data_IF_426476328140
#
_entry.id   IF_426476328140
#
_cell.length_a   1.000
_cell.length_b   1.000
_cell.length_c   1.000
_cell.angle_alpha   90.00
_cell.angle_beta   90.00
_cell.angle_gamma   90.00
#
_symmetry.space_group_name_H-M   'P 1'
#
loop_
_entity.id
_entity.type
_entity.pdbx_description
1 polymer ?
#
# COMPACT_ATOMS: atom_id res chain seq x y z
N UNK A 1 -39.21 8.01 3.32
CA UNK A 1 -38.45 5.95 2.98
C UNK A 1 -38.43 5.42 3.90
N UNK A 2 -38.13 6.08 5.16
CA UNK A 2 -38.81 4.94 6.40
C UNK A 2 -40.24 4.54 6.48
N UNK A 3 -41.20 5.29 5.95
CA UNK A 3 -42.75 5.15 6.07
C UNK A 3 -42.70 3.20 5.20
N UNK A 4 -41.70 3.07 4.45
CA UNK A 4 -41.97 2.61 3.46
C UNK A 4 -41.87 0.59 4.28
N UNK A 5 -40.46 0.79 5.19
CA UNK A 5 -39.94 -0.34 5.98
C UNK A 5 -41.11 -0.51 7.25
N UNK A 6 -41.88 0.24 7.74
CA UNK A 6 -42.87 0.26 8.47
C UNK A 6 -43.68 -0.18 7.89
N UNK A 7 -44.16 -0.67 7.00
CA UNK A 7 -44.97 -0.89 6.36
C UNK A 7 -44.86 -2.25 5.43
N UNK A 8 -43.97 -2.61 5.26
CA UNK A 8 -43.16 -4.06 4.89
C UNK A 8 -42.90 -5.14 6.02
N UNK A 9 -43.20 -4.65 7.55
CA UNK A 9 -42.44 -5.60 8.44
C UNK A 9 -41.18 -5.88 8.10
N UNK A 10 -40.30 -5.18 7.06
CA UNK A 10 -38.91 -5.50 7.08
C UNK A 10 -37.61 -5.51 7.88
N UNK A 11 -38.15 -5.09 9.39
CA UNK A 11 -37.49 -4.33 10.10
C UNK A 11 -36.77 -4.95 11.14
N UNK A 12 -36.82 -6.41 10.13
CA UNK A 12 -35.70 -7.66 11.16
C UNK A 12 -34.61 -7.51 10.56
N UNK A 13 -33.24 -6.99 10.78
CA UNK A 13 -31.99 -6.72 9.96
C UNK A 13 -31.13 -8.08 11.21
N UNK A 14 -31.69 -9.71 11.36
CA UNK A 14 -30.81 -10.38 12.03
C UNK A 14 -29.63 -10.71 11.65
N UNK A 15 -28.41 -9.81 12.46
CA UNK A 15 -27.38 -9.95 12.11
C UNK A 15 -27.08 -11.40 12.71
N UNK A 16 -26.42 -11.99 12.57
CA UNK A 16 -25.58 -13.59 12.62
C UNK A 16 -26.71 -14.29 13.66
N UNK A 17 -28.30 -14.19 13.75
CA UNK A 17 -29.54 -14.86 14.17
C UNK A 17 -29.57 -13.86 15.55
N UNK A 18 -28.93 -12.92 15.90
CA UNK A 18 -28.82 -12.40 17.61
C UNK A 18 -30.40 -12.03 17.36
N UNK A 19 -31.14 -12.39 18.47
CA UNK A 19 -32.53 -11.97 18.70
C UNK A 19 -32.15 -10.85 20.06
N UNK A 20 -32.49 -9.60 20.13
CA UNK A 20 -32.43 -9.02 21.78
C UNK A 20 -33.29 -10.11 22.52
N UNK A 21 -32.71 -10.39 23.79
CA UNK A 21 -33.41 -11.45 24.86
C UNK A 21 -34.52 -10.43 25.12
N UNK A 22 -35.38 -11.52 25.74
CA UNK A 22 -37.28 -10.63 26.05
C UNK A 22 -37.25 -9.56 27.20
N UNK A 23 -35.88 -9.86 27.64
CA UNK A 23 -35.81 -8.22 28.76
C UNK A 23 -34.57 -7.83 27.95
N UNK A 24 -34.75 -7.20 27.10
CA UNK A 24 -33.75 -6.17 26.50
C UNK A 24 -34.57 -5.03 27.11
N UNK A 25 -33.57 -4.17 26.79
CA UNK A 25 -34.27 -2.52 27.27
C UNK A 25 -34.66 -1.46 26.33
N UNK A 26 -35.36 -0.55 26.67
CA UNK A 26 -36.13 0.09 25.54
C UNK A 26 -34.81 1.01 24.62
N UNK A 27 -33.77 0.71 25.06
CA UNK A 27 -32.28 1.59 24.65
C UNK A 27 -31.82 0.66 23.53
N UNK A 28 -31.53 -0.85 23.86
CA UNK A 28 -30.81 -1.58 23.34
C UNK A 28 -32.17 -2.34 22.22
N UNK A 29 -33.18 -2.08 22.27
CA UNK A 29 -34.46 -2.42 21.10
C UNK A 29 -34.05 -1.25 20.11
N UNK A 30 -33.97 0.17 20.60
CA UNK A 30 -34.00 1.44 19.83
C UNK A 30 -32.74 1.52 19.14
N UNK A 31 -31.40 1.26 19.42
CA UNK A 31 -30.24 0.76 18.75
C UNK A 31 -30.20 -0.26 17.73
N UNK A 32 -30.58 -1.54 18.06
CA UNK A 32 -30.99 -2.45 17.24
C UNK A 32 -31.98 -2.09 16.15
N UNK A 33 -32.95 -1.37 16.36
CA UNK A 33 -34.07 -0.65 14.98
C UNK A 33 -33.14 0.27 14.32
N UNK A 34 -32.33 0.42 14.88
CA UNK A 34 -31.27 1.95 14.16
C UNK A 34 -30.55 1.27 13.20
N UNK A 35 -29.95 0.30 13.75
CA UNK A 35 -28.62 -0.64 12.85
C UNK A 35 -29.68 -1.59 11.97
N UNK A 36 -31.12 -1.86 12.04
CA UNK A 36 -31.77 -2.61 10.93
C UNK A 36 -31.98 -1.47 9.79
N UNK A 37 -31.81 -0.19 10.46
CA UNK A 37 -32.81 0.77 9.41
C UNK A 37 -31.49 1.10 8.65
N UNK A 38 -30.45 1.19 8.70
CA UNK A 38 -29.06 1.87 8.20
C UNK A 38 -28.64 0.71 7.63
N UNK A 39 -28.41 -0.34 8.09
CA UNK A 39 -28.30 -1.98 7.03
C UNK A 39 -28.79 -2.04 5.31
N UNK A 40 -30.19 -1.24 5.00
CA UNK A 40 -30.94 -1.49 4.10
C UNK A 40 -30.71 -0.54 3.61
N UNK A 41 -30.35 1.13 3.68
CA UNK A 41 -29.98 1.92 2.97
C UNK A 41 -29.00 1.61 1.73
N UNK A 42 -28.09 0.28 1.85
CA UNK A 42 -26.86 0.52 1.02
C UNK A 42 -27.75 -0.61 -0.49
N UNK A 43 -29.39 -0.73 -0.93
CA UNK A 43 -29.78 -1.57 -1.71
C UNK A 43 -30.56 -0.94 -2.86
N UNK A 44 -30.22 -0.90 -3.90
CA UNK A 44 -30.80 -0.62 -5.05
C UNK A 44 -32.71 -0.72 -5.22
N UNK A 45 -32.97 0.49 -5.57
CA UNK A 45 -34.69 -0.19 -5.65
C UNK A 45 -35.13 -1.14 -6.26
N UNK A 46 -34.45 -1.37 -7.01
CA UNK A 46 -35.05 -2.65 -7.61
C UNK A 46 -34.92 -4.21 -7.12
N UNK A 47 -33.65 -4.02 -6.03
CA UNK A 47 -33.09 -5.28 -4.85
C UNK A 47 -34.26 -4.97 -4.67
N UNK A 48 -34.58 -3.85 -3.28
CA UNK A 48 -35.70 -3.35 -2.37
C UNK A 48 -37.41 -4.31 -3.09
N UNK A 49 -37.18 -3.90 -4.10
CA UNK A 49 -39.00 -4.52 -4.31
C UNK A 49 -38.92 -5.69 -4.15
N UNK A 50 -37.61 -6.73 -5.00
CA UNK A 50 -37.44 -8.29 -4.85
C UNK A 50 -37.43 -8.96 -3.20
N UNK A 51 -36.47 -8.04 -2.22
CA UNK A 51 -36.59 -7.99 -1.10
C UNK A 51 -37.60 -8.20 -0.29
N UNK A 52 -38.88 -7.41 -0.71
CA UNK A 52 -40.00 -6.85 -0.26
C UNK A 52 -40.94 -8.33 0.17
N UNK A 53 -40.36 -9.23 -0.69
CA UNK A 53 -41.39 -10.54 -1.28
C UNK A 53 -40.83 -11.28 0.08
N UNK A 54 -40.14 -11.23 0.89
CA UNK A 54 -39.43 -11.92 1.91
C UNK A 54 -39.75 -11.33 3.28
N UNK A 55 -40.63 -12.21 4.29
CA UNK A 55 -41.31 -12.10 5.68
C UNK A 55 -40.03 -12.13 6.72
N UNK A 56 -38.54 -12.15 6.45
CA UNK A 56 -38.05 -12.73 7.48
C UNK A 56 -36.65 -12.36 7.27
N UNK A 57 -35.48 -11.64 7.73
CA UNK A 57 -34.15 -11.19 7.46
C UNK A 57 -33.38 -11.91 6.91
N UNK A 58 -33.73 -12.99 7.90
CA UNK A 58 -33.47 -14.72 6.83
C UNK A 58 -33.42 -14.89 5.79
N UNK A 59 -34.62 -15.08 5.74
CA UNK A 59 -35.17 -14.83 3.89
C UNK A 59 -34.30 -14.24 3.31
N UNK A 60 -34.65 -12.99 3.25
CA UNK A 60 -34.07 -11.57 2.75
C UNK A 60 -32.43 -11.96 2.53
N UNK A 61 -31.70 -12.44 3.42
CA UNK A 61 -30.42 -12.68 3.36
C UNK A 61 -30.38 -13.59 2.41
N UNK A 62 -30.64 -14.93 2.69
CA UNK A 62 -30.65 -16.31 1.37
C UNK A 62 -31.23 -15.56 0.51
N UNK A 63 -32.37 -14.83 0.19
CA UNK A 63 -32.36 -14.45 -1.49
C UNK A 63 -30.82 -13.62 -1.83
N UNK A 64 -30.67 -12.50 -1.07
CA UNK A 64 -29.27 -12.02 -1.90
C UNK A 64 -28.07 -12.86 -1.89
N UNK A 65 -28.56 -13.41 -0.93
CA UNK A 65 -27.32 -14.76 -1.31
C UNK A 65 -26.96 -15.20 -2.38
N UNK A 66 -28.25 -15.78 -2.33
CA UNK A 66 -28.60 -17.13 -3.51
C UNK A 66 -28.32 -16.05 -4.98
N UNK A 67 -28.72 -14.97 -4.96
CA UNK A 67 -29.46 -14.31 -6.08
C UNK A 67 -28.05 -13.09 -6.95
N UNK A 68 -27.51 -12.73 -5.93
CA UNK A 68 -26.44 -11.49 -5.92
C UNK A 68 -25.07 -12.13 -5.67
N UNK A 69 -25.13 -12.91 -4.94
CA UNK A 69 -23.54 -13.68 -4.42
C UNK A 69 -23.11 -14.65 -4.80
N UNK A 70 -22.83 -14.35 -5.59
CA UNK A 70 -22.15 -15.69 -6.88
C UNK A 70 -20.62 -16.08 -6.65
N UNK A 71 -20.84 -16.64 -5.75
CA UNK A 71 -19.59 -17.48 -6.08
C UNK A 71 -19.55 -18.58 -6.93
N UNK A 72 -19.56 -18.58 -8.26
CA UNK A 72 -19.51 -18.89 -9.11
C UNK A 72 -18.45 -19.72 -9.84
N UNK A 73 -18.24 -20.73 -10.36
CA UNK A 73 -17.09 -21.38 -10.71
C UNK A 73 -16.17 -19.75 -11.30
N UNK A 74 -17.11 -18.94 -11.93
CA UNK A 74 -16.51 -18.23 -13.04
C UNK A 74 -16.09 -17.18 -12.59
N UNK A 75 -16.43 -16.71 -11.04
CA UNK A 75 -15.80 -15.42 -9.82
C UNK A 75 -14.68 -15.85 -9.56
N UNK A 76 -14.33 -17.38 -9.49
CA UNK A 76 -12.63 -17.20 -9.46
C UNK A 76 -11.87 -16.56 -10.49
N UNK A 77 -11.92 -17.48 -11.67
CA UNK A 77 -11.66 -16.98 -12.74
C UNK A 77 -11.35 -15.60 -13.25
N UNK A 78 -12.57 -14.81 -13.32
CA UNK A 78 -12.33 -13.50 -13.23
C UNK A 78 -11.80 -12.83 -12.43
N UNK A 79 -11.91 -13.04 -11.10
CA UNK A 79 -10.98 -12.59 -10.04
C UNK A 79 -9.44 -12.76 -10.29
N UNK A 80 -9.22 -14.04 -10.91
CA UNK A 80 -7.75 -14.05 -11.06
C UNK A 80 -7.57 -12.99 -11.93
N UNK A 81 -8.19 -13.43 -13.67
CA UNK A 81 -7.76 -12.14 -14.27
C UNK A 81 -7.53 -10.73 -13.51
N UNK A 82 -8.59 -10.35 -13.41
CA UNK A 82 -8.87 -9.00 -12.71
C UNK A 82 -7.87 -8.60 -11.61
N UNK A 83 -6.95 -9.31 -10.84
CA UNK A 83 -5.99 -9.46 -10.39
C UNK A 83 -4.70 -9.33 -10.87
N UNK A 84 -4.44 -10.46 -11.91
CA UNK A 84 -3.30 -9.99 -12.74
C UNK A 84 -3.22 -9.02 -14.00
N UNK A 85 -4.28 -8.75 -14.25
CA UNK A 85 -4.18 -6.93 -14.95
C UNK A 85 -4.06 -5.91 -13.91
N UNK A 86 -3.77 -5.66 -12.80
CA UNK A 86 -4.11 -4.74 -11.76
C UNK A 86 -2.80 -4.21 -11.84
N UNK A 87 -1.56 -4.10 -12.27
CA UNK A 87 -0.29 -3.37 -12.77
C UNK A 87 -0.72 -2.67 -13.98
N UNK A 88 -1.61 -3.13 -14.70
CA UNK A 88 -2.06 -2.18 -15.84
C UNK A 88 -3.18 -0.87 -15.64
N UNK A 89 -4.02 -1.17 -14.28
CA UNK A 89 -4.70 0.04 -13.91
C UNK A 89 -3.93 0.72 -13.10
N UNK A 90 -2.82 0.37 -12.90
CA UNK A 90 -2.02 0.99 -12.21
C UNK A 90 -1.54 2.98 -12.97
N UNK A 91 -2.15 3.98 -12.41
CA UNK A 91 -2.19 5.40 -12.78
C UNK A 91 -1.42 6.03 -12.03
N UNK A 92 -0.08 7.07 -12.54
CA UNK A 92 0.58 7.53 -11.69
C UNK A 92 -0.03 8.65 -10.85
N UNK A 93 -0.96 9.16 -11.44
CA UNK A 93 -1.92 9.69 -10.74
C UNK A 93 -2.38 9.92 -9.31
N UNK A 94 -2.62 8.32 -9.17
CA UNK A 94 -3.86 7.37 -8.04
C UNK A 94 -2.06 7.48 -6.93
N UNK A 95 -2.50 7.59 -5.63
CA UNK A 95 -1.50 7.48 -4.83
C UNK A 95 -1.03 6.08 -4.18
N UNK A 96 -0.15 5.67 -4.37
CA UNK A 96 0.67 4.29 -3.91
C UNK A 96 0.14 3.50 -3.00
N UNK A 97 -0.73 4.19 -2.10
CA UNK A 97 -1.28 3.93 -0.45
C UNK A 97 -2.71 3.30 -1.40
N UNK A 98 -3.56 3.87 -2.28
CA UNK A 98 -4.59 3.14 -2.49
C UNK A 98 -4.93 2.48 -3.73
N UNK A 99 -3.36 2.27 -4.29
CA UNK A 99 -3.26 0.94 -4.85
C UNK A 99 -2.93 0.02 -3.89
N UNK A 100 -2.07 -0.11 -3.23
CA UNK A 100 -1.81 -0.91 -2.50
C UNK A 100 -3.30 -1.96 -1.34
N UNK A 101 -4.19 -0.64 -0.98
CA UNK A 101 -5.46 -0.94 -0.46
C UNK A 101 -5.77 -1.94 -1.87
N UNK A 102 -6.42 -1.70 -2.64
CA UNK A 102 -6.56 -2.18 -3.70
C UNK A 102 -6.06 -3.71 -4.16
N UNK A 103 -5.08 -3.29 -3.79
CA UNK A 103 -4.45 -5.33 -4.05
C UNK A 103 -4.56 -5.93 -2.83
N UNK A 104 -4.50 -5.10 -2.00
CA UNK A 104 -4.80 -6.47 -0.38
C UNK A 104 -6.26 -6.71 -0.68
N UNK A 105 -7.39 -5.54 -0.85
CA UNK A 105 -8.65 -6.19 -1.40
C UNK A 105 -9.14 -6.97 -2.07
N UNK A 106 -8.09 -7.49 -3.06
CA UNK A 106 -8.31 -8.25 -4.47
C UNK A 106 -7.73 -9.52 -3.80
N UNK A 107 -6.47 -9.29 -3.57
CA UNK A 107 -5.72 -10.53 -2.62
C UNK A 107 -6.89 -11.38 -1.69
N UNK A 108 -7.47 -10.31 -0.85
CA UNK A 108 -7.91 -11.11 0.12
C UNK A 108 -9.64 -11.70 -0.37
N UNK A 109 -10.40 -10.81 -1.25
CA UNK A 109 -11.28 -11.58 -2.40
C UNK A 109 -10.73 -13.03 -2.94
N UNK A 110 -9.82 -13.36 -3.91
CA UNK A 110 -9.18 -14.10 -4.36
C UNK A 110 -9.01 -15.33 -2.54
N UNK A 111 -8.55 -15.13 -1.97
CA UNK A 111 -8.03 -15.61 -0.77
C UNK A 111 -9.16 -16.47 -0.39
N UNK A 112 -10.76 -15.60 0.35
CA UNK A 112 -12.40 -15.97 0.06
C UNK A 112 -12.61 -16.71 -0.84
N UNK A 113 -12.58 -16.33 -1.79
CA UNK A 113 -12.95 -17.54 -2.60
C UNK A 113 -12.56 -19.02 -3.41
N UNK A 114 -11.49 -19.19 -2.43
CA UNK A 114 -10.87 -20.35 -2.58
C UNK A 114 -10.64 -21.06 -1.13
N UNK A 115 -11.36 -20.06 0.05
CA UNK A 115 -11.60 -20.49 1.52
C UNK A 115 -12.40 -22.30 1.20
N UNK A 116 -13.28 -22.77 0.62
CA UNK A 116 -14.01 -24.11 0.87
C UNK A 116 -13.41 -24.49 -0.99
N UNK A 117 -12.29 -24.47 -0.84
CA UNK A 117 -11.76 -25.29 -2.29
C UNK A 117 -11.41 -26.82 -1.70
N UNK A 118 -11.89 -27.89 -2.62
CA UNK A 118 -11.58 -29.19 -2.42
C UNK A 118 -10.08 -29.93 -2.35
N UNK A 119 -9.74 -30.36 -1.59
CA UNK A 119 -8.43 -30.95 -1.42
C UNK A 119 -7.77 -31.19 -2.73
N UNK A 120 -6.46 -31.01 -3.04
CA UNK A 120 -5.83 -31.28 -4.51
C UNK A 120 -6.65 -30.23 -5.65
N UNK A 121 -7.54 -29.80 -5.75
CA UNK A 121 -7.89 -29.10 -6.84
C UNK A 121 -7.05 -27.60 -6.78
N UNK A 122 -7.28 -26.96 -8.28
CA UNK A 122 -6.27 -26.15 -8.39
C UNK A 122 -6.41 -24.50 -7.33
N UNK A 123 -7.90 -24.42 -7.03
CA UNK A 123 -8.24 -23.50 -6.43
C UNK A 123 -7.81 -24.06 -4.40
N UNK A 124 -7.15 -24.68 -4.32
CA UNK A 124 -6.58 -25.14 -3.09
C UNK A 124 -4.84 -25.20 -3.36
N UNK A 125 -4.36 -25.74 -4.36
CA UNK A 125 -3.37 -24.60 -4.82
C UNK A 125 -2.75 -23.45 -5.12
N UNK A 126 -3.86 -22.39 -5.61
CA UNK A 126 -4.09 -21.02 -5.35
C UNK A 126 -4.46 -20.76 -3.88
N UNK A 127 -4.91 -21.66 -3.33
CA UNK A 127 -4.79 -20.83 -1.77
C UNK A 127 -3.48 -21.03 -0.99
N UNK A 128 -2.44 -22.41 -1.19
CA UNK A 128 -1.36 -21.90 -0.87
C UNK A 128 -0.77 -20.97 -0.83
N UNK A 129 -0.53 -20.52 -2.57
CA UNK A 129 -0.17 -19.36 -2.61
C UNK A 129 -0.44 -17.94 -2.15
N UNK A 130 -1.58 -17.42 -2.16
CA UNK A 130 -2.50 -16.64 -1.31
C UNK A 130 -2.18 -16.81 0.43
N UNK A 131 -1.96 -17.58 1.06
CA UNK A 131 -1.24 -17.85 2.31
C UNK A 131 0.10 -17.46 2.43
N UNK A 132 0.99 -17.44 1.18
CA UNK A 132 2.15 -17.10 1.76
C UNK A 132 2.11 -15.74 1.38
N UNK A 133 3.06 -15.48 2.27
CA UNK A 133 3.45 -13.62 2.38
C UNK A 133 4.44 -13.28 1.52
N UNK A 134 5.25 -14.45 0.97
CA UNK A 134 6.50 -13.76 0.82
C UNK A 134 6.13 -13.85 -1.02
N UNK A 135 4.81 -14.59 -1.34
CA UNK A 135 4.50 -14.70 -2.65
C UNK A 135 3.64 -13.96 -2.71
N UNK A 136 2.70 -13.12 -1.67
CA UNK A 136 2.39 -11.41 -1.73
C UNK A 136 3.23 -10.32 -1.70
N UNK A 137 4.35 -10.24 -1.15
CA UNK A 137 5.77 -9.56 -2.04
C UNK A 137 5.38 -9.18 -3.13
N UNK A 138 6.00 -10.56 -3.41
CA UNK A 138 6.57 -10.98 -4.90
C UNK A 138 5.14 -10.19 -5.78
N UNK A 139 3.96 -10.50 -5.64
CA UNK A 139 3.30 -9.84 -6.55
C UNK A 139 2.80 -8.18 -6.53
N UNK A 140 3.02 -8.06 -5.14
CA UNK A 140 2.84 -6.56 -5.54
C UNK A 140 4.21 -5.80 -6.23
N UNK A 141 5.30 -5.95 -5.50
CA UNK A 141 6.55 -5.60 -6.48
C UNK A 141 6.42 -5.64 -7.56
N UNK A 142 6.12 -7.53 -8.41
CA UNK A 142 5.52 -7.45 -9.72
C UNK A 142 4.41 -6.53 -10.31
N UNK A 143 3.81 -6.36 -9.52
CA UNK A 143 2.43 -5.12 -10.13
C UNK A 143 3.18 -4.00 -10.47
N UNK A 144 4.10 -3.52 -9.69
CA UNK A 144 4.75 -2.09 -9.62
C UNK A 144 5.77 -1.95 -10.53
N UNK A 145 6.55 -3.25 -10.94
CA UNK A 145 7.91 -3.16 -11.99
C UNK A 145 7.81 -2.18 -13.14
N UNK A 146 6.69 -2.22 -13.66
CA UNK A 146 6.05 -1.31 -14.85
C UNK A 146 6.81 0.05 -14.43
N UNK A 147 6.12 0.43 -13.05
CA UNK A 147 5.85 2.20 -13.31
C UNK A 147 6.68 2.62 -11.96
N UNK A 148 7.18 1.61 -11.30
CA UNK A 148 8.51 1.71 -10.27
C UNK A 148 9.56 1.26 -10.48
N UNK A 149 10.27 0.83 -11.46
CA UNK A 149 11.37 0.16 -12.07
C UNK A 149 12.57 -0.15 -10.96
N UNK A 150 13.12 1.12 -10.41
CA UNK A 150 14.11 1.29 -9.76
C UNK A 150 13.79 1.17 -8.30
N UNK A 151 12.55 1.09 -8.06
CA UNK A 151 11.93 1.37 -6.38
C UNK A 151 11.86 -0.10 -6.20
N UNK A 152 11.29 -1.06 -7.43
CA UNK A 152 11.44 -2.21 -7.69
C UNK A 152 12.97 -3.21 -7.23
N UNK A 153 13.92 -2.72 -7.98
CA UNK A 153 15.07 -3.07 -7.65
C UNK A 153 15.85 -3.14 -7.01
N UNK A 154 15.79 -1.83 -6.23
CA UNK A 154 16.34 -1.47 -4.92
C UNK A 154 15.40 -2.38 -3.82
N UNK A 155 14.45 -2.26 -4.14
CA UNK A 155 13.58 -3.48 -2.61
C UNK A 155 13.66 -4.96 -2.55
N UNK A 156 13.95 -5.30 -3.96
CA UNK A 156 14.41 -6.63 -4.16
C UNK A 156 15.64 -7.31 -4.16
N UNK A 157 16.61 -6.02 -4.23
CA UNK A 157 17.66 -6.46 -3.70
C UNK A 157 18.02 -6.84 -1.70
N UNK A 158 16.99 -6.38 -1.14
CA UNK A 158 17.17 -6.56 0.20
C UNK A 158 16.44 -7.61 0.68
N UNK A 159 17.54 -8.74 1.45
CA UNK A 159 16.86 -10.01 1.76
C UNK A 159 15.79 -9.80 2.85
N UNK A 160 15.51 -11.11 3.31
CA UNK A 160 14.04 -11.15 4.46
C UNK A 160 13.40 -10.02 4.59
N UNK A 161 13.03 -8.91 3.42
CA UNK A 161 12.04 -7.78 3.87
C UNK A 161 10.61 -8.66 3.56
N UNK A 162 10.11 -8.39 4.63
CA UNK A 162 8.48 -8.52 4.97
C UNK A 162 7.68 -8.13 4.11
N UNK A 163 6.71 -8.17 4.08
CA UNK A 163 5.25 -7.76 3.26
C UNK A 163 4.92 -6.42 3.91
N UNK A 164 5.29 -6.53 5.47
CA UNK A 164 4.67 -5.13 5.94
C UNK A 164 5.74 -4.00 5.88
N UNK A 165 7.13 -4.83 5.87
CA UNK A 165 8.29 -3.72 5.85
C UNK A 165 8.39 -3.35 4.35
N UNK A 166 8.13 -4.14 3.48
CA UNK A 166 7.88 -3.58 1.64
C UNK A 166 6.63 -2.55 2.01
N UNK A 167 5.51 -2.55 2.25
CA UNK A 167 4.31 -1.54 2.63
C UNK A 167 4.67 -0.75 3.22
N UNK A 168 5.51 -0.08 4.19
CA UNK A 168 5.98 0.85 5.28
C UNK A 168 6.83 1.53 3.96
N UNK A 169 7.71 0.76 3.21
CA UNK A 169 9.18 1.70 2.41
C UNK A 169 7.96 2.38 1.60
N UNK A 170 7.37 1.25 1.12
CA UNK A 170 5.90 1.94 -0.64
C UNK A 170 6.07 3.20 -0.43
N UNK A 171 5.23 3.52 1.06
CA UNK A 171 4.43 4.48 1.64
C UNK A 171 5.51 5.57 2.03
N UNK A 172 6.15 5.31 2.72
CA UNK A 172 7.22 6.10 2.63
C UNK A 172 7.68 6.83 1.95
N UNK A 173 7.98 6.03 0.40
CA UNK A 173 8.54 6.95 -0.50
C UNK A 173 7.73 7.52 -1.44
N UNK A 174 6.48 7.43 -1.26
CA UNK A 174 4.95 7.96 -2.52
C UNK A 174 5.21 9.41 -1.59
N UNK A 175 4.96 9.56 0.19
CA UNK A 175 5.14 10.73 0.55
C UNK A 175 6.06 11.66 0.23
N UNK A 176 7.79 11.32 0.59
CA UNK A 176 8.84 11.81 0.19
C UNK A 176 8.62 12.15 -1.27
N UNK A 177 8.10 11.81 -2.20
CA UNK A 177 7.50 12.19 -3.64
C UNK A 177 6.80 13.22 -3.94
N UNK A 178 5.69 13.30 -3.42
CA UNK A 178 4.91 13.99 -3.12
C UNK A 178 4.93 15.25 -2.30
N UNK A 179 6.20 15.46 -1.21
CA UNK A 179 6.77 16.59 -0.17
C UNK A 179 7.67 17.25 -1.54
N UNK A 180 8.56 16.31 -1.91
CA UNK A 180 9.46 17.24 -3.20
C UNK A 180 8.36 17.61 -4.39
N UNK A 181 7.32 17.21 -4.24
CA UNK A 181 6.40 18.12 -5.47
C UNK A 181 5.91 19.48 -4.69
N UNK A 182 6.00 19.47 -3.40
CA UNK A 182 5.33 20.75 -3.04
C UNK A 182 6.58 21.78 -2.49
N UNK A 183 7.95 20.92 -2.54
CA UNK A 183 9.51 21.78 -2.52
C UNK A 183 10.58 21.70 -3.60
N UNK A 184 9.47 22.07 -4.68
CA UNK A 184 10.34 21.76 -6.13
C UNK A 184 11.12 22.67 -6.90
N UNK A 185 12.55 22.96 -5.97
CA UNK A 185 13.51 23.42 -5.90
C UNK A 185 14.72 22.73 -5.72
N UNK A 186 14.47 21.88 -5.59
CA UNK A 186 15.91 20.93 -4.63
C UNK A 186 16.84 19.80 -5.22
N UNK A 187 15.71 19.05 -6.15
CA UNK A 187 16.03 18.06 -6.81
C UNK A 187 16.79 17.42 -8.20
N UNK A 188 17.28 18.96 -8.53
CA UNK A 188 17.76 18.78 -10.20
C UNK A 188 19.22 18.76 -9.98
N UNK A 189 19.63 18.21 -9.24
CA UNK A 189 21.26 18.30 -9.58
C UNK A 189 22.17 17.00 -9.01
N UNK A 190 21.42 15.65 -8.99
CA UNK A 190 22.21 14.66 -8.53
C UNK A 190 21.80 13.50 -10.00
N UNK A 191 21.38 13.79 -11.12
CA UNK A 191 21.21 12.84 -12.38
C UNK A 191 21.93 13.17 -13.02
N UNK A 192 23.17 14.21 -12.83
CA UNK A 192 24.18 13.64 -13.93
C UNK A 192 25.52 13.62 -13.46
N UNK A 193 26.40 11.83 -13.86
CA UNK A 193 27.60 11.91 -13.33
C UNK A 193 27.29 10.59 -12.19
N UNK A 194 27.06 9.39 -11.93
CA UNK A 194 27.35 8.14 -12.00
C UNK A 194 28.21 7.23 -13.07
N UNK A 195 29.66 7.44 -12.98
CA UNK A 195 30.81 6.56 -13.31
C UNK A 195 31.75 6.60 -12.11
N UNK A 196 31.37 5.00 -11.46
CA UNK A 196 32.44 4.87 -10.53
C UNK A 196 32.93 5.13 -9.05
N UNK A 197 32.98 4.77 -7.51
CA UNK A 197 33.31 3.05 -7.95
C UNK A 197 33.30 3.21 -6.23
N UNK A 198 32.53 2.37 -5.25
CA UNK A 198 33.00 1.91 -4.04
C UNK A 198 33.75 2.67 -2.79
N UNK A 199 33.11 2.36 -1.66
CA UNK A 199 33.22 1.77 -0.08
C UNK A 199 34.59 2.73 0.81
N UNK A 200 34.43 2.87 1.45
CA UNK A 200 34.04 2.11 2.67
C UNK A 200 34.05 3.39 3.99
N UNK A 201 33.70 3.41 5.00
CA UNK A 201 32.94 3.85 6.31
C UNK A 201 34.46 4.30 6.60
N UNK A 202 34.33 5.38 7.36
CA UNK A 202 34.77 5.43 9.02
C UNK A 202 34.80 6.72 9.77
N UNK A 203 34.44 6.69 11.17
CA UNK A 203 33.72 7.74 11.85
C UNK A 203 35.49 9.02 12.18
N UNK A 204 35.10 9.95 12.69
CA UNK A 204 35.59 10.47 13.64
C UNK A 204 35.41 12.16 13.70
N UNK A 205 34.64 12.27 14.88
CA UNK A 205 34.26 13.17 16.01
C UNK A 205 34.27 14.59 15.63
N UNK A 206 32.85 15.30 16.20
CA UNK A 206 32.88 17.02 16.10
C UNK A 206 33.61 17.43 16.56
N UNK A 207 34.27 18.39 15.94
CA UNK A 207 34.56 19.71 16.80
C UNK A 207 34.14 21.08 15.85
N UNK A 208 33.23 21.89 16.25
CA UNK A 208 32.48 23.31 15.99
C UNK A 208 33.19 23.95 15.11
N UNK A 209 32.97 24.17 14.03
CA UNK A 209 33.68 24.98 12.67
C UNK A 209 32.68 26.41 12.69
N UNK A 210 32.53 27.51 12.77
CA UNK A 210 31.79 28.71 12.61
C UNK A 210 32.06 29.21 10.85
N UNK A 211 30.71 29.97 10.29
CA UNK A 211 30.59 29.56 9.29
C UNK A 211 31.41 30.60 8.49
N UNK A 212 32.51 30.32 7.91
CA UNK A 212 32.76 31.42 7.01
C UNK A 212 34.46 31.00 6.76
N UNK A 213 35.20 30.16 7.81
CA UNK A 213 36.73 30.14 7.15
C UNK A 213 37.11 29.11 5.91
N UNK A 214 37.47 29.70 4.88
CA UNK A 214 38.07 28.87 3.65
C UNK A 214 39.51 28.14 4.19
N UNK A 215 39.08 27.12 4.87
CA UNK A 215 40.27 25.64 4.62
C UNK A 215 40.70 25.15 4.00
N UNK A 216 42.31 25.13 3.66
CA UNK A 216 42.58 23.79 2.13
C UNK A 216 43.27 22.99 3.12
N UNK A 217 42.31 21.95 2.87
CA UNK A 217 42.50 20.25 3.29
C UNK A 217 44.33 19.93 2.97
N UNK A 218 44.26 20.62 1.53
CA UNK A 218 46.20 19.66 1.13
C UNK A 218 46.76 20.70 1.62
N UNK A 219 47.06 21.48 2.34
CA UNK A 219 48.00 22.65 3.05
C UNK A 219 47.67 21.94 4.36
N UNK A 220 46.43 21.62 5.10
CA UNK A 220 46.16 21.00 6.15
C UNK A 220 46.96 19.71 6.21
N UNK A 221 47.41 18.39 5.33
CA UNK A 221 48.01 17.80 5.40
C UNK A 221 48.88 17.38 5.39
N UNK A 222 49.78 18.25 4.57
CA UNK A 222 51.02 18.97 4.24
C UNK A 222 51.87 19.51 5.08
N UNK A 223 51.31 20.33 6.73
CA UNK A 223 51.79 21.12 7.59
C UNK A 223 52.09 22.24 7.11
N UNK A 224 50.89 23.07 5.89
CA UNK A 224 51.30 24.17 5.68
C UNK A 224 50.16 24.93 5.97
N UNK A 225 50.12 27.06 5.60
CA UNK A 225 49.22 27.71 6.16
C UNK A 225 48.04 27.00 5.41
N UNK A 226 47.00 26.53 6.36
CA UNK A 226 45.75 26.37 5.50
C UNK A 226 44.63 27.33 5.28
N UNK A 227 44.52 28.21 6.44
CA UNK A 227 43.41 29.36 6.55
C UNK A 227 43.79 30.15 5.58
N UNK A 228 42.64 31.02 4.78
CA UNK A 228 42.16 32.10 4.10
C UNK A 228 42.46 31.33 2.08
N UNK A 229 42.55 29.97 2.10
CA UNK A 229 42.17 29.57 0.71
C UNK A 229 41.71 27.86 0.65
N UNK A 230 40.92 27.56 -0.48
CA UNK A 230 40.55 26.28 -0.79
C UNK A 230 41.32 25.51 -1.04
N UNK A 231 41.29 24.18 -1.41
CA UNK A 231 42.52 23.23 -2.25
C UNK A 231 42.40 23.55 -3.66
N UNK A 232 40.99 23.80 -4.39
CA UNK A 232 41.03 24.30 -5.38
C UNK A 232 42.00 25.44 -5.92
N UNK A 233 42.38 26.65 -4.77
CA UNK A 233 43.09 27.24 -4.94
C UNK A 233 44.38 27.48 -4.58
N UNK A 234 44.57 26.39 -3.80
CA UNK A 234 46.11 25.56 -3.83
C UNK A 234 47.10 25.88 -4.28
N UNK A 235 48.16 27.35 -4.63
CA UNK A 235 49.42 27.32 -5.31
C UNK A 235 50.56 26.06 -4.93
N UNK A 236 50.38 25.70 -3.69
CA UNK A 236 51.38 24.54 -3.52
C UNK A 236 50.99 23.62 -4.08
N UNK A 237 49.83 22.74 -3.99
CA UNK A 237 49.26 21.44 -4.87
C UNK A 237 49.45 21.73 -6.28
N UNK A 238 49.12 23.08 -7.18
CA UNK A 238 49.63 23.13 -8.29
C UNK A 238 50.88 23.13 -8.64
N UNK A 239 51.71 23.39 -7.79
CA UNK A 239 53.23 23.14 -7.59
C UNK A 239 54.21 21.99 -7.59
N UNK A 240 53.35 20.99 -7.10
CA UNK A 240 53.54 19.51 -6.62
C UNK A 240 52.78 18.70 -8.01
N UNK A 241 51.72 19.33 -8.88
CA UNK A 241 50.84 18.65 -9.52
C UNK A 241 51.97 18.58 -10.99
N UNK A 242 52.71 20.09 -10.81
CA UNK A 242 53.82 20.58 -11.78
C UNK A 242 55.10 19.75 -12.07
N UNK A 243 55.58 19.76 -10.71
CA UNK A 243 57.36 18.78 -10.39
C UNK A 243 56.70 17.01 -10.63
N UNK A 244 55.26 16.62 -10.31
CA UNK A 244 55.08 15.02 -10.99
C UNK A 244 55.06 15.05 -12.01
N UNK A 245 54.76 16.09 -12.96
CA UNK A 245 54.90 15.76 -14.73
C UNK A 245 55.98 16.15 -15.21
#
# INVERSE_FOLDING_TARGET
MLMVFDALEATQVVVNGYQPPANATAAELARHKHIETESLLLVSDQIMLQIGRHRTAHNIWQYLRKTYYKDTPLSFVHEIHSFNSLSSTLDPSQSISDFIETFETRWMRLHTLTSNARPASFKAIYRMLLENEEAKREYLLASLVTHYPNVVDNLTTKDHLTYEDLKERLIGLAINNQLSNYNGALAANTAKNSKARRKKSEQVTKETAEPGTRVCIYCKKHGHRSKGHVWQDCRKLKQDQQSKK
#
